data_IF_583178288341
#
_entry.id   IF_583178288341
#
_cell.length_a   1.000
_cell.length_b   1.000
_cell.length_c   1.000
_cell.angle_alpha   90.00
_cell.angle_beta   90.00
_cell.angle_gamma   90.00
#
_symmetry.space_group_name_H-M   'P 1'
#
loop_
_entity.id
_entity.type
_entity.pdbx_description
1 polymer ?
#
# COMPACT_ATOMS: atom_id res chain seq x y z
N UNK A 1 -13.68 19.49 -10.92
CA UNK A 1 -13.82 20.15 -9.04
C UNK A 1 -13.18 18.64 -8.86
N UNK A 2 -11.91 18.62 -8.62
CA UNK A 2 -11.29 17.77 -8.03
C UNK A 2 -11.37 17.87 -6.30
N UNK A 3 -11.55 16.80 -6.03
CA UNK A 3 -11.29 16.70 -4.60
C UNK A 3 -10.35 16.67 -3.81
N UNK A 4 -10.05 17.79 -3.25
CA UNK A 4 -9.31 18.20 -1.99
C UNK A 4 -8.88 17.10 -0.98
N UNK A 5 -8.10 15.87 -1.22
CA UNK A 5 -8.22 15.27 -0.21
C UNK A 5 -7.44 15.29 0.83
N UNK A 6 -7.82 16.30 1.73
CA UNK A 6 -6.63 16.62 2.63
C UNK A 6 -6.36 15.26 3.52
N UNK A 7 -5.05 14.53 3.12
CA UNK A 7 -4.69 13.56 3.75
C UNK A 7 -4.09 14.42 5.10
N UNK A 8 -4.65 13.99 6.39
CA UNK A 8 -4.12 14.30 7.41
C UNK A 8 -2.53 13.59 7.46
N UNK A 9 -1.59 14.33 7.79
CA UNK A 9 -0.25 13.94 7.57
C UNK A 9 -0.09 13.56 9.48
N UNK A 10 -1.02 13.92 10.20
CA UNK A 10 -0.92 13.72 11.75
C UNK A 10 -0.88 12.18 12.14
N UNK A 11 -1.22 11.22 12.18
CA UNK A 11 -1.46 9.74 12.02
C UNK A 11 -0.26 8.78 11.47
N UNK A 12 0.23 9.31 10.28
CA UNK A 12 1.22 8.35 9.83
C UNK A 12 2.61 7.96 10.35
N UNK A 13 3.19 7.15 11.05
CA UNK A 13 4.32 7.26 11.69
C UNK A 13 5.70 7.39 10.78
N UNK A 14 6.20 8.58 11.30
CA UNK A 14 7.15 9.25 10.06
C UNK A 14 8.34 7.90 9.97
N UNK A 15 9.18 7.66 8.86
CA UNK A 15 9.80 6.69 8.11
C UNK A 15 9.23 5.40 8.96
N UNK A 16 7.93 4.55 8.68
CA UNK A 16 8.08 3.35 8.84
C UNK A 16 7.19 3.12 7.85
N UNK A 17 7.88 2.89 6.53
CA UNK A 17 7.07 2.16 5.69
C UNK A 17 6.67 0.76 5.76
N UNK A 18 6.87 -0.03 6.42
CA UNK A 18 6.09 -1.20 6.86
C UNK A 18 4.87 -1.27 7.12
N UNK A 19 4.29 -0.18 7.59
CA UNK A 19 2.61 0.45 8.35
C UNK A 19 2.17 1.34 6.99
N UNK A 20 2.93 1.58 5.87
CA UNK A 20 2.35 2.18 5.02
C UNK A 20 1.89 0.97 3.80
N UNK A 21 0.57 0.33 4.12
CA UNK A 21 0.14 -0.37 3.16
C UNK A 21 0.26 -0.31 1.78
N UNK A 22 -0.10 0.87 1.05
CA UNK A 22 -0.24 1.49 0.27
C UNK A 22 1.17 0.87 -0.94
N UNK A 23 2.27 0.98 -0.12
CA UNK A 23 3.45 0.70 -0.87
C UNK A 23 3.77 -0.49 -1.36
N UNK A 24 3.07 -1.53 0.16
CA UNK A 24 2.98 -3.15 -0.40
C UNK A 24 2.17 -3.38 -1.78
N UNK A 25 1.11 -2.77 -1.61
CA UNK A 25 -0.34 -2.95 -2.60
C UNK A 25 0.84 -2.77 -4.19
N UNK A 26 1.24 -1.53 -3.64
CA UNK A 26 2.08 -1.05 -5.63
C UNK A 26 2.95 -2.01 -5.97
N UNK A 27 3.76 -2.75 -4.73
CA UNK A 27 4.79 -3.70 -4.66
C UNK A 27 4.23 -5.19 -5.95
N UNK A 28 2.69 -4.86 -4.93
CA UNK A 28 1.83 -6.14 -6.18
C UNK A 28 1.41 -6.08 -7.26
N UNK A 29 0.51 -4.96 -7.26
CA UNK A 29 0.31 -4.56 -8.97
C UNK A 29 1.64 -4.34 -9.54
N UNK A 30 3.00 -4.05 -9.27
CA UNK A 30 4.17 -3.59 -10.20
C UNK A 30 4.38 -4.95 -10.92
N UNK A 31 4.46 -6.10 -10.08
CA UNK A 31 4.95 -7.60 -10.08
C UNK A 31 3.65 -7.81 -11.29
N UNK A 32 2.35 -7.67 -11.31
CA UNK A 32 1.17 -7.58 -12.06
C UNK A 32 1.48 -7.28 -13.82
N UNK A 33 1.99 -5.90 -13.33
CA UNK A 33 1.73 -4.98 -14.71
C UNK A 33 3.54 -5.08 -15.59
N UNK A 34 4.31 -5.49 -14.81
CA UNK A 34 5.68 -5.56 -15.31
C UNK A 34 5.63 -7.45 -15.97
N UNK A 35 4.75 -8.46 -15.07
CA UNK A 35 5.05 -9.60 -15.10
C UNK A 35 5.27 -10.11 -17.12
N UNK A 36 6.47 -11.29 -17.11
CA UNK A 36 7.11 -11.35 -18.63
C UNK A 36 7.52 -10.05 -19.56
N UNK A 37 8.16 -9.59 -18.48
CA UNK A 37 9.25 -8.56 -18.74
C UNK A 37 8.18 -7.16 -19.94
N UNK A 38 7.06 -7.50 -19.43
CA UNK A 38 6.22 -6.58 -20.66
C UNK A 38 6.55 -5.05 -19.93
N UNK A 39 6.81 -4.17 -21.47
CA UNK A 39 6.95 -2.64 -21.28
C UNK A 39 6.50 -2.06 -22.06
N UNK A 40 5.94 -0.81 -21.70
CA UNK A 40 4.99 0.55 -22.30
C UNK A 40 6.26 0.98 -23.32
N UNK A 41 5.26 1.49 -24.52
CA UNK A 41 5.91 2.53 -25.08
C UNK A 41 5.03 3.74 -25.06
N UNK A 42 4.09 3.91 -24.53
CA UNK A 42 3.26 5.03 -24.47
C UNK A 42 2.59 4.73 -23.17
N UNK A 43 2.30 6.28 -22.97
CA UNK A 43 1.76 6.53 -21.19
C UNK A 43 0.20 6.06 -21.15
N UNK A 44 -0.40 5.99 -22.41
CA UNK A 44 -1.67 5.34 -23.03
C UNK A 44 -1.70 3.91 -22.44
N UNK A 45 -0.98 3.43 -22.85
CA UNK A 45 -0.50 1.79 -22.92
C UNK A 45 -0.22 1.41 -21.74
N UNK A 46 0.47 2.21 -20.92
CA UNK A 46 1.09 1.93 -19.21
C UNK A 46 -0.34 2.05 -18.55
N UNK A 47 -1.14 3.25 -18.51
CA UNK A 47 -2.67 3.62 -18.16
C UNK A 47 -3.51 2.33 -18.14
N UNK A 48 -3.45 1.25 -19.33
CA UNK A 48 -4.38 0.61 -19.92
C UNK A 48 -3.89 -0.66 -18.99
N UNK A 49 -2.99 -1.48 -19.09
CA UNK A 49 -2.40 -1.90 -18.36
C UNK A 49 -2.45 -1.74 -16.98
N UNK A 50 -1.89 -0.83 -16.50
CA UNK A 50 -2.26 -0.42 -15.04
C UNK A 50 -3.97 -1.10 -14.59
N UNK A 51 -4.76 -0.50 -15.47
CA UNK A 51 -6.31 -0.64 -14.66
C UNK A 51 -6.75 -2.00 -15.39
N UNK A 52 -6.10 -2.66 -16.18
CA UNK A 52 -6.13 -4.50 -16.43
C UNK A 52 -5.51 -5.07 -15.13
N UNK A 53 -4.41 -5.16 -14.70
CA UNK A 53 -4.04 -5.47 -13.76
C UNK A 53 -4.64 -4.83 -12.64
N UNK A 54 -5.12 -3.99 -11.98
CA UNK A 54 -5.99 -3.89 -11.04
C UNK A 54 -7.02 -4.70 -10.43
N UNK A 55 -7.85 -5.05 -12.16
CA UNK A 55 -9.02 -6.10 -11.84
C UNK A 55 -8.31 -7.47 -11.87
N UNK A 56 -6.54 -7.08 -11.58
CA UNK A 56 -6.58 -9.52 -11.63
C UNK A 56 -6.02 -9.01 -9.82
N UNK A 57 -5.47 -8.16 -9.38
CA UNK A 57 -5.79 -7.79 -7.77
C UNK A 57 -6.08 -8.93 -6.95
N UNK A 58 -6.20 -9.78 -6.51
CA UNK A 58 -6.68 -10.87 -5.96
C UNK A 58 -7.27 -9.97 -4.31
N UNK A 59 -8.43 -9.55 -4.02
CA UNK A 59 -8.91 -8.97 -3.02
C UNK A 59 -9.01 -9.45 -1.34
N UNK A 60 -8.95 -10.58 -1.75
CA UNK A 60 -8.30 -11.68 -0.40
C UNK A 60 -7.22 -11.18 0.19
N UNK A 61 -6.07 -10.87 -0.70
CA UNK A 61 -4.63 -10.93 -0.21
C UNK A 61 -4.67 -9.67 -0.26
N UNK A 62 -5.41 -8.53 -0.51
CA UNK A 62 -5.58 -7.20 -0.38
C UNK A 62 -6.04 -6.79 1.23
N UNK A 63 -7.09 -7.76 1.49
CA UNK A 63 -7.98 -7.48 2.66
C UNK A 63 -6.86 -8.03 4.24
N UNK A 64 -6.42 -9.33 3.32
CA UNK A 64 -5.44 -9.71 4.73
C UNK A 64 -4.02 -8.95 5.15
N UNK A 65 -3.57 -8.48 4.11
CA UNK A 65 -2.52 -7.33 3.90
C UNK A 65 -2.93 -6.14 4.75
N UNK A 66 -4.11 -4.98 4.58
CA UNK A 66 -4.53 -4.63 5.71
C UNK A 66 -4.97 -4.77 6.74
N UNK A 67 -5.13 -6.29 7.29
CA UNK A 67 -5.38 -6.52 8.57
C UNK A 67 -3.94 -6.68 9.36
N UNK A 68 -3.24 -7.25 8.83
CA UNK A 68 -1.74 -7.72 9.35
C UNK A 68 -1.16 -5.72 9.21
N UNK A 69 -1.58 -5.15 8.64
CA UNK A 69 -1.18 -3.76 8.87
C UNK A 69 -1.61 -3.25 10.15
N UNK A 70 -2.61 -3.76 10.34
CA UNK A 70 -3.39 -2.95 11.47
C UNK A 70 -2.95 -3.90 13.22
N UNK A 71 -2.62 -4.94 12.46
CA UNK A 71 -1.83 -6.10 13.61
C UNK A 71 -0.58 -5.37 14.36
N UNK A 72 0.31 -5.03 13.34
CA UNK A 72 1.45 -4.10 13.28
C UNK A 72 1.61 -3.35 14.51
N UNK A 73 0.51 -2.11 13.71
CA UNK A 73 0.20 -0.94 14.59
C UNK A 73 0.17 -1.37 15.43
N UNK A 74 -1.04 -2.16 16.33
CA UNK A 74 -1.11 -2.29 17.42
C UNK A 74 -0.19 -3.00 18.43
N UNK A 75 0.77 -3.58 17.53
CA UNK A 75 1.72 -4.15 18.09
C UNK A 75 3.46 -3.25 18.42
N UNK A 76 3.00 -2.16 17.41
CA UNK A 76 4.12 -0.19 17.77
C UNK A 76 3.67 -0.16 18.72
N UNK A 77 2.26 0.32 18.95
CA UNK A 77 1.35 0.75 19.98
C UNK A 77 1.87 0.27 21.64
N UNK A 78 1.33 -1.07 21.59
CA UNK A 78 1.58 -1.55 22.95
C UNK A 78 3.20 -1.98 23.09
N UNK A 79 4.22 -2.15 22.52
CA UNK A 79 5.65 -1.66 22.80
C UNK A 79 6.42 -0.47 23.23
N UNK A 80 5.94 0.62 22.21
CA UNK A 80 6.13 2.19 22.68
C UNK A 80 5.39 2.53 24.07
N UNK A 81 4.24 1.89 24.56
CA UNK A 81 3.65 1.82 25.93
C UNK A 81 4.07 1.15 27.03
N UNK A 82 4.70 0.44 26.60
CA UNK A 82 5.98 -0.72 27.44
C UNK A 82 7.35 -0.02 27.60
N UNK A 83 7.42 0.93 26.80
CA UNK A 83 8.64 1.56 26.89
C UNK A 83 8.72 2.80 27.79
N UNK A 84 7.46 3.52 27.76
CA UNK A 84 7.18 4.42 28.73
C UNK A 84 7.04 3.96 30.08
N UNK A 85 6.79 3.01 30.49
CA UNK A 85 6.48 2.46 32.17
C UNK A 85 7.80 2.07 32.68
N UNK A 86 8.34 2.80 33.83
CA UNK A 86 9.73 2.55 34.74
C UNK A 86 9.92 1.45 35.05
#
# INVERSE_FOLDING_TARGET
MEANIKTTEDDNPVCVPELRTIEQFWSILKRLVYARNWTAKTGYQLKHRILFCLKKVDMDVVQAMVAATFKKLDAARRNDEAALLP
#
